data_IF_960615972538
#
_entry.id   IF_960615972538
#
_cell.length_a   1.000
_cell.length_b   1.000
_cell.length_c   1.000
_cell.angle_alpha   90.00
_cell.angle_beta   90.00
_cell.angle_gamma   90.00
#
_symmetry.space_group_name_H-M   'P 1'
#
loop_
_entity.id
_entity.type
_entity.pdbx_description
1 polymer ?
#
# COMPACT_ATOMS: atom_id res chain seq x y z
N UNK A 1 -49.70 19.91 -59.88
CA UNK A 1 -47.86 19.86 -60.40
C UNK A 1 -47.34 20.13 -58.59
N UNK A 2 -47.66 20.80 -57.85
CA UNK A 2 -47.72 20.44 -56.21
C UNK A 2 -47.90 18.95 -55.42
N UNK A 3 -48.65 18.42 -55.83
CA UNK A 3 -49.27 17.50 -54.98
C UNK A 3 -48.76 16.44 -55.49
N UNK A 4 -47.67 16.07 -56.86
CA UNK A 4 -46.67 15.18 -56.99
C UNK A 4 -45.59 15.23 -56.49
N UNK A 5 -44.59 16.72 -56.80
CA UNK A 5 -43.68 16.52 -55.52
C UNK A 5 -43.36 16.30 -54.54
N UNK A 6 -44.55 16.00 -53.99
CA UNK A 6 -44.35 15.65 -51.77
C UNK A 6 -44.51 14.22 -51.96
N UNK A 7 -45.09 13.86 -53.08
CA UNK A 7 -45.34 12.45 -52.55
C UNK A 7 -43.40 11.43 -53.21
N UNK A 8 -43.30 12.21 -54.03
CA UNK A 8 -41.71 11.86 -54.51
C UNK A 8 -40.63 11.90 -53.44
N UNK A 9 -41.35 13.14 -53.09
CA UNK A 9 -39.98 13.45 -52.02
C UNK A 9 -39.79 12.93 -50.51
N UNK A 10 -41.40 12.34 -49.60
CA UNK A 10 -41.84 11.50 -49.12
C UNK A 10 -41.45 10.32 -48.92
N UNK A 11 -41.61 9.43 -50.71
CA UNK A 11 -40.63 8.49 -50.81
C UNK A 11 -39.76 8.08 -51.11
N UNK A 12 -38.63 9.49 -50.91
CA UNK A 12 -37.35 9.26 -50.95
C UNK A 12 -36.96 9.48 -49.39
N UNK A 13 -37.21 10.13 -48.65
CA UNK A 13 -37.38 10.19 -47.00
C UNK A 13 -37.61 8.95 -46.64
N UNK A 14 -38.71 8.23 -47.02
CA UNK A 14 -38.53 6.61 -46.27
C UNK A 14 -37.57 5.65 -46.91
N UNK A 15 -37.36 5.72 -48.08
CA UNK A 15 -36.28 5.09 -48.91
C UNK A 15 -34.19 5.40 -47.82
N UNK A 16 -34.46 6.47 -47.99
CA UNK A 16 -33.35 6.84 -46.79
C UNK A 16 -33.17 6.77 -45.56
N UNK A 17 -34.31 6.66 -45.17
CA UNK A 17 -34.77 6.33 -43.46
C UNK A 17 -34.70 4.85 -43.13
N UNK A 18 -35.15 4.04 -44.27
CA UNK A 18 -34.73 2.41 -44.22
C UNK A 18 -33.55 2.23 -44.58
N UNK A 19 -32.79 2.48 -45.40
CA UNK A 19 -31.10 2.70 -45.64
C UNK A 19 -30.32 3.02 -43.97
N UNK A 20 -30.98 3.47 -43.54
CA UNK A 20 -30.31 4.28 -42.82
C UNK A 20 -30.48 3.28 -41.39
N UNK A 21 -31.81 2.46 -41.23
CA UNK A 21 -32.30 1.35 -40.18
C UNK A 21 -31.70 0.39 -40.40
N UNK A 22 -31.31 -0.01 -41.71
CA UNK A 22 -30.28 -1.34 -42.29
C UNK A 22 -28.81 -1.20 -42.08
N UNK A 23 -28.49 -0.01 -42.31
CA UNK A 23 -27.04 0.25 -41.55
C UNK A 23 -26.63 0.04 -40.21
N UNK A 24 -27.73 0.88 -39.50
CA UNK A 24 -27.73 0.72 -37.72
C UNK A 24 -27.76 -0.70 -37.77
N UNK A 25 -28.80 -1.49 -38.17
CA UNK A 25 -28.86 -2.77 -38.23
C UNK A 25 -27.59 -3.53 -37.89
N UNK A 26 -26.95 -3.27 -39.18
CA UNK A 26 -25.74 -3.80 -39.98
C UNK A 26 -24.44 -3.34 -38.61
N UNK A 27 -24.21 -2.26 -38.30
CA UNK A 27 -23.50 -2.34 -37.50
C UNK A 27 -23.72 -2.18 -35.93
N UNK A 28 -24.69 -2.98 -35.61
CA UNK A 28 -24.95 -3.50 -34.23
C UNK A 28 -24.78 -4.51 -34.26
N UNK A 29 -25.01 -5.65 -35.20
CA UNK A 29 -24.55 -6.71 -35.80
C UNK A 29 -23.41 -7.17 -35.47
N UNK A 30 -22.29 -6.22 -36.19
CA UNK A 30 -20.61 -6.10 -36.31
C UNK A 30 -20.58 -5.97 -34.92
N UNK A 31 -20.39 -5.01 -34.16
CA UNK A 31 -20.30 -4.64 -32.82
C UNK A 31 -20.50 -5.51 -31.57
N UNK A 32 -21.86 -6.24 -31.79
CA UNK A 32 -22.13 -7.93 -31.14
C UNK A 32 -21.08 -8.66 -31.53
N UNK A 33 -20.85 -8.85 -33.08
CA UNK A 33 -19.84 -10.25 -33.16
C UNK A 33 -18.40 -9.41 -32.64
N UNK A 34 -17.50 -8.55 -33.08
CA UNK A 34 -16.67 -8.15 -32.24
C UNK A 34 -16.64 -8.06 -30.82
N UNK A 35 -17.31 -7.18 -29.93
CA UNK A 35 -17.67 -7.34 -28.52
C UNK A 35 -17.49 -9.62 -28.25
N UNK A 36 -18.22 -10.19 -28.87
CA UNK A 36 -18.27 -11.31 -28.62
C UNK A 36 -17.00 -12.38 -28.75
N UNK A 37 -16.02 -11.54 -29.99
CA UNK A 37 -14.13 -12.22 -30.27
C UNK A 37 -13.79 -11.47 -29.13
N UNK A 38 -13.55 -10.22 -28.46
CA UNK A 38 -13.23 -9.62 -27.20
C UNK A 38 -13.16 -10.14 -26.55
N UNK A 39 -14.62 -10.67 -25.78
CA UNK A 39 -14.93 -11.45 -24.75
C UNK A 39 -14.32 -13.41 -24.82
N UNK A 40 -14.37 -13.64 -25.96
CA UNK A 40 -13.42 -14.84 -26.00
C UNK A 40 -11.95 -14.55 -25.68
N UNK A 41 -11.36 -13.61 -26.15
CA UNK A 41 -9.70 -13.53 -26.53
C UNK A 41 -9.48 -12.97 -24.54
N UNK A 42 -10.23 -12.15 -24.23
CA UNK A 42 -10.06 -11.96 -22.57
C UNK A 42 -10.28 -13.18 -21.78
N UNK A 43 -11.34 -14.12 -22.13
CA UNK A 43 -11.65 -15.52 -21.64
C UNK A 43 -10.21 -16.06 -21.76
N UNK A 44 -9.73 -16.29 -23.15
CA UNK A 44 -8.63 -17.17 -23.01
C UNK A 44 -7.43 -16.29 -22.43
N UNK A 45 -7.22 -14.95 -22.51
CA UNK A 45 -5.65 -13.65 -21.11
C UNK A 45 -6.19 -14.68 -19.71
N UNK A 46 -7.58 -14.53 -19.38
CA UNK A 46 -7.24 -15.43 -18.29
C UNK A 46 -7.05 -16.31 -17.67
N UNK A 47 -6.91 -17.55 -18.37
CA UNK A 47 -6.34 -18.76 -18.06
C UNK A 47 -4.82 -18.74 -17.82
N UNK A 48 -4.14 -17.59 -18.73
CA UNK A 48 -2.55 -17.69 -18.63
C UNK A 48 -2.19 -16.88 -17.31
N UNK A 49 -3.10 -16.29 -16.63
CA UNK A 49 -2.82 -15.46 -15.44
C UNK A 49 -3.30 -16.01 -14.02
N UNK A 50 -2.52 -15.43 -13.09
CA UNK A 50 -2.66 -15.80 -11.67
C UNK A 50 -3.51 -15.27 -10.48
N UNK A 51 -3.44 -15.73 -9.81
CA UNK A 51 -4.44 -15.17 -8.50
C UNK A 51 -3.89 -14.09 -7.65
N UNK A 52 -2.47 -13.92 -8.26
CA UNK A 52 -1.27 -12.92 -7.93
C UNK A 52 -0.82 -11.76 -8.93
N UNK A 53 -1.77 -11.87 -9.84
CA UNK A 53 -1.26 -11.15 -11.23
C UNK A 53 -1.87 -10.21 -10.73
N UNK A 54 -1.12 -8.77 -10.88
CA UNK A 54 -1.30 -7.18 -10.72
C UNK A 54 -2.55 -6.72 -11.16
N UNK A 55 -2.82 -6.03 -10.39
CA UNK A 55 -4.59 -5.59 -10.82
C UNK A 55 -4.47 -4.72 -12.67
N UNK A 56 -3.32 -4.29 -12.45
CA UNK A 56 -2.92 -3.14 -13.93
C UNK A 56 -2.29 -4.06 -15.12
N UNK A 57 -2.36 -5.37 -14.71
CA UNK A 57 -2.02 -6.53 -16.01
C UNK A 57 -3.47 -7.27 -16.32
N UNK A 58 -4.53 -7.19 -15.34
CA UNK A 58 -5.78 -7.63 -15.58
C UNK A 58 -6.34 -7.30 -16.67
N UNK A 59 -6.84 -8.02 -17.89
CA UNK A 59 -7.92 -7.22 -19.22
C UNK A 59 -9.02 -6.29 -18.73
N UNK A 60 -8.96 -5.64 -18.92
CA UNK A 60 -10.37 -4.33 -18.71
C UNK A 60 -11.82 -5.28 -18.05
N UNK A 61 -12.40 -5.29 -17.17
CA UNK A 61 -13.93 -5.39 -17.05
C UNK A 61 -14.59 -4.61 -17.43
N UNK A 62 -15.36 -4.90 -18.83
CA UNK A 62 -16.29 -4.07 -19.10
C UNK A 62 -17.63 -4.06 -17.67
N UNK A 63 -18.41 -3.32 -17.36
CA UNK A 63 -19.30 -3.56 -16.39
C UNK A 63 -20.29 -4.10 -17.16
N UNK A 64 -20.87 -4.93 -15.98
CA UNK A 64 -22.07 -6.03 -16.70
C UNK A 64 -23.14 -4.90 -16.83
N UNK A 65 -24.24 -5.57 -17.61
CA UNK A 65 -25.48 -4.46 -18.16
C UNK A 65 -25.96 -4.58 -16.89
N UNK A 66 -26.40 -4.59 -15.89
CA UNK A 66 -27.07 -4.78 -14.57
C UNK A 66 -26.29 -3.30 -13.92
N UNK A 67 -24.46 -3.31 -13.69
CA UNK A 67 -23.88 -2.35 -13.81
C UNK A 67 -23.61 -0.40 -14.70
N UNK A 68 -23.94 -1.43 -16.04
CA UNK A 68 -24.23 -0.11 -16.80
C UNK A 68 -25.70 0.75 -16.63
N UNK A 69 -26.71 -0.07 -16.46
CA UNK A 69 -28.20 0.27 -16.34
C UNK A 69 -28.02 1.21 -15.20
N UNK A 70 -27.30 1.15 -13.78
CA UNK A 70 -27.36 2.44 -12.74
C UNK A 70 -26.69 3.71 -13.67
N UNK A 71 -27.18 4.46 -13.30
CA UNK A 71 -27.10 5.81 -13.38
C UNK A 71 -25.65 6.01 -13.25
N UNK A 72 -24.82 6.46 -13.85
CA UNK A 72 -23.45 7.18 -13.48
C UNK A 72 -24.01 8.00 -11.96
N UNK A 73 -23.43 7.70 -11.23
CA UNK A 73 -23.18 8.53 -9.61
C UNK A 73 -22.98 10.07 -9.93
N UNK A 74 -23.49 10.92 -9.95
CA UNK A 74 -23.11 12.06 -9.97
C UNK A 74 -21.74 12.65 -8.86
N UNK A 75 -20.61 12.35 -10.14
CA UNK A 75 -19.40 13.16 -9.58
C UNK A 75 -19.26 14.13 -8.63
N UNK A 76 -19.33 14.18 -7.31
CA UNK A 76 -19.37 15.25 -6.37
C UNK A 76 -20.28 14.58 -5.05
N UNK A 77 -20.23 15.30 -4.02
CA UNK A 77 -20.96 15.04 -2.66
C UNK A 77 -22.73 15.38 -3.32
N UNK A 78 -23.34 14.97 -3.04
CA UNK A 78 -25.25 15.04 -3.11
C UNK A 78 -24.98 16.60 -2.46
N UNK A 79 -26.19 17.26 -2.96
CA UNK A 79 -26.21 18.48 -2.84
C UNK A 79 -26.78 18.97 -0.93
N UNK A 80 -26.40 19.11 -0.05
CA UNK A 80 -26.81 19.31 1.35
C UNK A 80 -25.80 18.49 1.78
N UNK A 81 -25.52 17.85 1.53
CA UNK A 81 -24.24 16.98 2.21
C UNK A 81 -23.25 18.35 2.43
N UNK A 82 -22.48 17.89 3.86
CA UNK A 82 -21.89 19.11 4.47
C UNK A 82 -20.28 18.75 3.74
N UNK A 83 -19.95 20.12 3.39
CA UNK A 83 -18.49 19.45 2.22
C UNK A 83 -17.73 19.26 3.33
N UNK A 84 -16.56 18.01 3.60
CA UNK A 84 -15.40 17.93 4.21
C UNK A 84 -14.66 19.05 4.70
N UNK A 85 -15.33 20.25 4.87
CA UNK A 85 -14.12 21.21 5.21
C UNK A 85 -13.45 20.95 6.27
N UNK A 86 -12.15 21.23 6.52
CA UNK A 86 -11.42 20.81 7.46
C UNK A 86 -12.08 21.41 8.94
N UNK A 87 -12.24 20.91 9.82
CA UNK A 87 -12.31 22.03 11.29
C UNK A 87 -11.15 22.82 11.09
N UNK A 88 -11.88 24.02 11.86
CA UNK A 88 -10.95 25.12 12.41
C UNK A 88 -9.22 24.80 12.94
N UNK A 89 -8.43 25.40 12.59
CA UNK A 89 -6.97 24.75 12.89
C UNK A 89 -7.15 25.30 14.55
N UNK A 90 -6.82 24.78 15.25
CA UNK A 90 -6.01 25.20 17.41
C UNK A 90 -5.53 26.09 16.91
N UNK A 91 -4.69 26.45 16.15
CA UNK A 91 -3.90 27.65 16.20
C UNK A 91 -3.84 28.12 14.75
N UNK A 92 -3.38 29.46 14.63
CA UNK A 92 -2.86 30.63 12.89
C UNK A 92 -1.23 30.91 13.10
N UNK A 93 -0.51 30.77 12.49
CA UNK A 93 -0.06 31.31 12.36
C UNK A 93 0.03 33.03 12.01
N UNK A 94 -0.22 33.29 10.93
CA UNK A 94 -0.59 34.80 10.20
C UNK A 94 -2.04 34.59 9.92
N UNK A 95 -3.04 36.05 10.59
CA UNK A 95 -3.96 36.27 10.09
C UNK A 95 -4.15 37.66 9.26
N UNK A 96 -4.45 37.73 8.13
CA UNK A 96 -4.36 38.30 6.45
C UNK A 96 -5.89 39.13 6.70
N UNK A 97 -6.31 40.02 6.65
CA UNK A 97 -7.63 40.72 5.99
C UNK A 97 -7.46 40.58 4.81
N UNK A 98 -8.41 40.60 3.81
CA UNK A 98 -8.59 40.92 2.98
C UNK A 98 -9.75 42.00 2.60
N UNK A 99 -9.79 42.89 1.97
CA UNK A 99 -10.10 44.06 1.94
C UNK A 99 -11.25 43.72 0.19
N UNK A 100 -12.18 44.11 0.39
CA UNK A 100 -12.45 44.49 -0.85
C UNK A 100 -12.59 45.55 -1.58
N UNK A 101 -12.94 45.26 -3.02
CA UNK A 101 -12.36 47.09 -3.85
C UNK A 101 -13.82 48.21 -3.79
N UNK A 102 -13.57 49.51 -4.16
CA UNK A 102 -14.93 50.36 -3.84
C UNK A 102 -16.16 49.47 -4.66
N UNK A 103 -15.19 49.60 -5.96
CA UNK A 103 -16.32 48.84 -6.63
C UNK A 103 -16.62 47.58 -7.15
N UNK A 104 -17.83 47.67 -7.71
CA UNK A 104 -18.07 45.77 -8.09
C UNK A 104 -17.08 45.79 -9.50
N UNK A 105 -16.49 44.48 -9.76
CA UNK A 105 -15.54 43.95 -10.65
C UNK A 105 -16.56 44.02 -11.59
N UNK A 106 -18.02 43.50 -11.29
CA UNK A 106 -18.53 43.11 -12.59
C UNK A 106 -19.37 44.07 -13.50
N UNK A 107 -20.62 45.24 -12.29
CA UNK A 107 -20.91 46.08 -12.68
C UNK A 107 -20.93 47.29 -12.49
N UNK A 108 -19.48 47.78 -12.12
CA UNK A 108 -18.96 49.12 -11.47
C UNK A 108 -19.71 50.00 -10.12
N UNK A 109 -20.56 48.79 -9.80
CA UNK A 109 -21.77 49.95 -8.48
C UNK A 109 -20.29 50.24 -7.56
N UNK A 110 -20.76 51.08 -6.79
CA UNK A 110 -19.92 51.53 -5.40
C UNK A 110 -20.36 50.29 -4.66
N UNK A 111 -19.30 49.65 -3.56
CA UNK A 111 -19.67 48.79 -2.15
C UNK A 111 -19.74 49.77 -1.28
N UNK A 112 -20.95 49.61 -0.74
CA UNK A 112 -20.89 50.19 0.79
C UNK A 112 -20.67 49.67 2.00
N UNK A 113 -19.63 49.98 2.82
CA UNK A 113 -18.93 49.76 3.68
C UNK A 113 -20.10 49.12 4.84
N UNK A 114 -20.77 49.61 4.87
CA UNK A 114 -21.62 48.88 5.88
C UNK A 114 -22.50 47.97 5.40
N UNK A 115 -22.83 47.68 4.29
CA UNK A 115 -23.31 46.63 4.16
C UNK A 115 -22.47 44.89 3.59
N UNK A 116 -20.85 45.54 4.11
CA UNK A 116 -20.49 44.28 4.13
C UNK A 116 -19.85 43.35 4.84
N UNK A 117 -20.29 42.05 4.69
CA UNK A 117 -19.93 40.86 5.34
C UNK A 117 -19.05 40.64 5.98
N UNK A 118 -18.34 39.83 6.60
CA UNK A 118 -17.23 38.95 6.79
C UNK A 118 -17.32 37.37 6.95
N UNK A 119 -16.13 36.70 6.31
CA UNK A 119 -15.98 35.55 6.48
C UNK A 119 -15.05 35.20 6.78
N UNK A 120 -14.61 33.88 7.58
CA UNK A 120 -13.17 33.05 8.02
C UNK A 120 -13.15 32.23 6.76
N UNK A 121 -11.75 32.40 6.32
CA UNK A 121 -11.02 30.90 5.70
C UNK A 121 -9.73 30.83 5.71
N UNK A 122 -9.67 29.60 6.10
CA UNK A 122 -8.16 28.65 6.66
C UNK A 122 -7.55 28.44 5.46
N UNK A 123 -5.96 28.97 4.75
CA UNK A 123 -5.55 28.58 3.96
C UNK A 123 -3.96 27.85 4.36
N UNK A 124 -3.91 27.04 4.01
CA UNK A 124 -2.76 26.27 4.35
C UNK A 124 -1.77 26.21 3.43
N UNK A 125 -0.49 27.18 3.75
CA UNK A 125 0.39 27.08 2.71
C UNK A 125 2.09 26.58 3.56
N UNK A 126 2.85 26.38 2.52
CA UNK A 126 4.10 25.53 2.94
C UNK A 126 5.25 26.04 2.29
N UNK A 127 6.39 26.54 2.59
CA UNK A 127 7.86 27.56 2.71
C UNK A 127 9.02 26.51 3.11
N UNK A 128 9.51 26.03 1.94
CA UNK A 128 10.70 25.61 2.60
C UNK A 128 12.03 26.64 2.35
N UNK A 129 12.50 26.68 3.20
CA UNK A 129 13.66 28.06 3.32
C UNK A 129 14.72 27.37 3.79
N UNK A 130 16.02 27.74 2.78
CA UNK A 130 17.52 26.89 3.58
C UNK A 130 17.82 28.03 4.11
N UNK A 131 18.53 27.51 5.54
CA UNK A 131 19.19 27.90 6.68
C UNK A 131 20.85 27.39 6.61
N UNK A 132 21.80 28.43 6.36
CA UNK A 132 23.21 28.03 6.52
C UNK A 132 23.15 28.82 7.68
N UNK A 133 24.31 28.21 8.40
CA UNK A 133 24.22 28.33 9.97
C UNK A 133 26.61 27.99 9.58
N UNK A 134 26.52 29.56 10.17
CA UNK A 134 28.17 29.87 10.53
C UNK A 134 28.35 29.29 11.49
N UNK A 135 29.39 28.09 12.02
CA UNK A 135 29.65 27.52 13.07
C UNK A 135 31.19 27.54 13.71
N UNK A 136 31.46 29.10 14.73
CA UNK A 136 32.77 29.20 15.06
C UNK A 136 33.17 27.74 15.86
N UNK A 137 34.02 26.87 15.86
CA UNK A 137 34.40 25.99 16.23
C UNK A 137 35.77 26.05 17.16
N UNK A 138 35.58 25.70 18.56
CA UNK A 138 37.08 25.54 19.06
C UNK A 138 37.89 24.70 19.24
N UNK A 139 39.16 24.53 19.20
CA UNK A 139 39.99 23.12 18.82
C UNK A 139 40.99 23.80 19.77
N UNK A 140 41.18 22.12 20.85
CA UNK A 140 42.55 22.83 20.96
C UNK A 140 43.27 20.75 21.23
N UNK A 141 44.67 20.92 20.49
CA UNK A 141 45.49 19.72 20.13
C UNK A 141 46.49 19.55 21.35
N UNK A 142 46.18 18.08 22.09
CA UNK A 142 46.11 17.56 23.28
C UNK A 142 47.16 17.08 23.13
N UNK A 143 48.13 17.33 24.05
CA UNK A 143 49.82 16.30 24.22
C UNK A 143 49.70 15.15 23.94
N UNK A 144 48.17 14.13 24.38
CA UNK A 144 48.46 13.04 24.07
C UNK A 144 47.92 12.73 22.50
N UNK A 145 48.25 13.68 21.37
CA UNK A 145 48.13 13.25 19.99
C UNK A 145 46.72 13.33 19.59
N UNK A 146 45.48 13.76 20.40
CA UNK A 146 43.99 13.93 20.12
C UNK A 146 43.95 15.31 19.82
N UNK A 147 42.77 15.53 19.11
CA UNK A 147 42.69 16.94 18.59
C UNK A 147 40.67 17.04 19.42
N UNK A 148 41.14 17.83 20.63
CA UNK A 148 39.75 18.37 21.28
C UNK A 148 38.80 19.18 20.07
N UNK A 149 37.80 18.93 20.01
CA UNK A 149 36.65 19.70 19.01
C UNK A 149 35.65 20.25 19.88
N UNK A 150 35.64 21.55 20.06
CA UNK A 150 33.79 21.92 20.59
C UNK A 150 32.91 21.08 20.13
N UNK A 151 32.11 20.83 20.33
CA UNK A 151 30.56 20.29 19.60
C UNK A 151 29.23 21.08 20.45
N UNK A 152 28.18 21.13 19.15
CA UNK A 152 26.82 21.60 20.00
C UNK A 152 26.07 21.12 19.13
N UNK A 153 24.83 20.78 20.54
CA UNK A 153 23.82 19.76 20.15
C UNK A 153 22.99 20.00 19.08
N UNK A 154 22.68 20.62 18.43
CA UNK A 154 22.29 20.94 16.99
C UNK A 154 22.69 20.91 15.51
N UNK A 155 24.08 21.19 15.79
CA UNK A 155 25.32 20.69 15.07
C UNK A 155 25.81 19.11 14.46
N UNK A 156 26.09 18.90 13.56
CA UNK A 156 26.70 17.68 13.39
C UNK A 156 28.11 17.83 13.25
N UNK A 157 28.93 16.97 14.29
CA UNK A 157 30.22 17.17 14.58
C UNK A 157 31.13 16.89 13.21
N UNK A 158 30.47 16.33 12.20
CA UNK A 158 31.21 16.34 10.92
C UNK A 158 30.47 16.57 9.69
N UNK A 159 31.11 17.42 8.66
CA UNK A 159 30.38 17.90 7.65
C UNK A 159 29.37 18.87 7.41
N UNK A 160 28.94 18.99 6.52
CA UNK A 160 27.78 20.09 5.95
C UNK A 160 26.79 19.95 5.78
N UNK A 161 26.04 18.95 6.18
CA UNK A 161 24.44 18.54 6.40
C UNK A 161 24.11 18.70 7.39
N UNK A 162 23.52 19.85 8.55
CA UNK A 162 22.68 19.95 9.35
C UNK A 162 21.41 18.38 9.64
N UNK A 163 21.02 18.05 10.23
CA UNK A 163 20.09 16.96 11.01
C UNK A 163 18.93 17.08 10.33
N UNK A 164 18.13 18.18 10.09
CA UNK A 164 16.89 18.26 9.21
C UNK A 164 17.12 18.19 7.76
N UNK A 165 18.55 18.58 7.38
CA UNK A 165 18.56 18.32 6.00
C UNK A 165 18.61 16.72 5.66
N UNK A 166 19.67 15.99 6.28
CA UNK A 166 19.69 14.81 6.40
C UNK A 166 18.42 13.72 6.51
N UNK A 167 17.15 14.04 7.45
CA UNK A 167 16.11 13.43 7.69
C UNK A 167 15.11 13.53 6.44
N UNK A 168 15.40 14.82 5.89
CA UNK A 168 14.33 15.32 4.72
C UNK A 168 15.22 14.67 3.66
N UNK A 169 16.36 14.20 3.15
CA UNK A 169 17.16 13.56 2.00
C UNK A 169 16.37 12.22 2.26
N UNK A 170 16.65 11.30 3.57
CA UNK A 170 15.56 9.86 3.55
C UNK A 170 14.43 9.95 3.75
N UNK A 171 13.64 11.02 3.94
CA UNK A 171 11.87 11.01 3.92
C UNK A 171 11.87 11.24 2.12
N UNK A 172 12.59 11.83 1.43
CA UNK A 172 12.70 11.83 -0.07
C UNK A 172 13.14 10.84 -0.75
N UNK A 173 13.98 9.76 -0.36
CA UNK A 173 14.25 8.42 -0.67
C UNK A 173 13.58 7.52 -0.31
N UNK A 174 12.87 7.45 1.12
CA UNK A 174 12.20 6.51 1.18
C UNK A 174 10.68 6.39 1.40
N UNK A 175 10.44 7.64 1.29
CA UNK A 175 8.99 7.68 1.50
C UNK A 175 8.29 8.38 0.18
N UNK A 176 9.21 8.74 -0.94
CA UNK A 176 8.86 9.37 -2.35
C UNK A 176 9.42 8.52 -3.37
N UNK A 177 10.33 8.20 -3.22
CA UNK A 177 11.00 6.83 -3.55
C UNK A 177 12.10 7.81 -5.07
N UNK A 178 12.25 9.13 -4.23
CA UNK A 178 13.22 9.76 -5.31
C UNK A 178 14.87 8.87 -5.20
N UNK A 179 15.22 9.58 -6.31
CA UNK A 179 16.77 9.11 -6.76
C UNK A 179 17.50 10.08 -6.26
N UNK A 180 18.68 9.73 -6.18
CA UNK A 180 19.63 10.41 -5.76
C UNK A 180 19.53 11.66 -6.08
N UNK A 181 19.55 11.97 -7.47
CA UNK A 181 19.81 13.03 -8.90
C UNK A 181 18.61 13.99 -9.09
N UNK A 182 17.62 13.25 -8.35
CA UNK A 182 16.49 14.06 -8.28
C UNK A 182 16.08 14.32 -7.28
N UNK A 183 16.43 14.65 -5.74
CA UNK A 183 16.58 14.44 -4.69
C UNK A 183 17.25 15.96 -4.54
N UNK A 184 18.71 15.73 -5.67
CA UNK A 184 19.55 16.84 -5.33
C UNK A 184 19.50 18.22 -5.67
N UNK A 185 18.17 17.46 -7.16
CA UNK A 185 17.99 18.79 -8.32
C UNK A 185 16.62 19.55 -7.45
N UNK A 186 16.05 18.68 -6.81
CA UNK A 186 14.71 19.16 -6.12
C UNK A 186 15.07 20.64 -4.93
N UNK A 187 16.31 20.12 -4.06
CA UNK A 187 16.95 21.43 -3.21
C UNK A 187 17.40 22.46 -3.75
N UNK A 188 18.46 22.29 -4.60
CA UNK A 188 18.50 23.12 -5.59
C UNK A 188 17.66 23.81 -6.37
N UNK A 189 16.52 23.57 -7.15
CA UNK A 189 15.66 24.46 -7.17
C UNK A 189 14.55 24.94 -6.28
N UNK A 190 13.81 24.32 -5.20
CA UNK A 190 13.44 24.78 -3.98
C UNK A 190 14.26 25.52 -3.05
N UNK A 191 15.72 25.85 -3.26
CA UNK A 191 16.06 26.74 -2.06
C UNK A 191 17.20 27.67 -3.65
N UNK A 192 16.74 28.16 -4.03
CA UNK A 192 17.45 28.66 -5.49
C UNK A 192 18.99 28.87 -5.51
N UNK A 193 19.72 27.31 -5.25
CA UNK A 193 20.95 26.71 -5.63
C UNK A 193 21.68 27.10 -4.25
N UNK A 194 21.12 27.46 -2.97
CA UNK A 194 21.48 27.39 -1.85
C UNK A 194 21.88 26.11 -0.96
N UNK A 195 21.31 25.39 -1.89
CA UNK A 195 21.36 23.66 -0.81
C UNK A 195 21.41 22.98 -2.41
N UNK A 196 22.95 22.80 -2.68
CA UNK A 196 23.33 22.17 -3.48
C UNK A 196 24.53 20.74 -3.33
N UNK A 197 24.22 19.79 -3.15
CA UNK A 197 25.03 18.89 -2.94
C UNK A 197 24.70 17.38 -3.88
N UNK A 198 26.13 17.56 -4.37
CA UNK A 198 25.88 15.71 -5.56
C UNK A 198 24.76 14.95 -4.84
N UNK A 199 24.52 14.39 -6.13
CA UNK A 199 23.90 12.39 -5.49
C UNK A 199 24.64 11.81 -4.78
N UNK A 200 26.35 11.96 -5.00
CA UNK A 200 26.70 10.85 -4.13
C UNK A 200 27.15 11.00 -3.44
N UNK A 201 27.45 12.59 -2.59
CA UNK A 201 27.39 13.22 -0.99
C UNK A 201 25.55 12.57 -0.49
N UNK A 202 24.68 13.18 -0.87
CA UNK A 202 23.75 12.23 -0.22
C UNK A 202 23.19 10.96 -0.34
N UNK A 203 24.24 10.14 -1.32
CA UNK A 203 24.17 8.76 -1.10
C UNK A 203 24.89 8.57 0.21
N UNK A 204 26.23 8.89 0.26
CA UNK A 204 27.28 9.04 1.74
C UNK A 204 26.57 9.16 2.65
N UNK A 205 25.86 10.32 2.74
CA UNK A 205 24.66 10.81 4.24
C UNK A 205 23.93 9.44 4.44
N UNK A 206 22.91 9.02 3.71
CA UNK A 206 22.34 7.99 3.69
C UNK A 206 23.10 6.78 4.65
N UNK A 207 24.06 6.41 3.94
CA UNK A 207 25.16 5.36 4.61
C UNK A 207 25.30 5.37 5.97
N UNK A 208 25.43 6.37 6.29
CA UNK A 208 26.00 7.27 7.69
C UNK A 208 25.02 6.94 8.47
N UNK A 209 23.28 7.34 7.86
CA UNK A 209 22.55 7.40 8.69
C UNK A 209 21.95 5.74 9.12
N UNK A 210 22.33 4.54 7.57
CA UNK A 210 22.16 3.90 8.50
C UNK A 210 23.21 2.43 8.83
N UNK A 211 24.28 3.56 9.16
CA UNK A 211 25.34 2.69 9.84
C UNK A 211 25.54 3.38 11.15
N UNK A 212 24.64 4.49 11.53
CA UNK A 212 24.24 4.64 13.22
C UNK A 212 22.93 4.08 13.64
N UNK A 213 22.05 3.99 12.77
CA UNK A 213 20.56 2.27 13.18
C UNK A 213 20.65 1.53 12.88
N UNK A 214 22.27 1.05 12.47
CA UNK A 214 22.19 -1.01 12.25
C UNK A 214 22.46 -1.36 13.67
N UNK A 215 22.99 -0.42 15.15
CA UNK A 215 23.09 -1.49 16.35
C UNK A 215 21.59 -1.39 16.89
N UNK A 216 20.62 -0.47 16.26
CA UNK A 216 19.19 -0.63 16.88
C UNK A 216 18.11 -1.65 15.96
N UNK A 217 19.34 -1.63 14.75
CA UNK A 217 18.11 -2.70 14.02
C UNK A 217 18.82 -4.46 14.17
N UNK A 218 19.55 -4.48 14.26
CA UNK A 218 20.24 -5.94 15.13
C UNK A 218 19.76 -6.31 15.95
N UNK A 219 18.96 -5.26 17.19
CA UNK A 219 18.32 -5.57 18.38
C UNK A 219 16.81 -5.83 18.05
N UNK A 220 16.33 -5.18 17.14
CA UNK A 220 14.85 -5.50 16.81
C UNK A 220 14.72 -6.90 16.20
N UNK A 221 16.18 -7.74 15.38
CA UNK A 221 16.79 -8.70 14.57
C UNK A 221 16.77 -9.74 15.70
N UNK A 222 17.13 -9.42 16.59
CA UNK A 222 17.06 -10.45 17.95
C UNK A 222 16.04 -10.13 19.14
N UNK A 223 15.42 -9.49 19.09
CA UNK A 223 14.03 -9.53 19.61
C UNK A 223 12.92 -10.35 19.19
N UNK A 224 12.84 -10.66 17.70
CA UNK A 224 12.19 -11.70 16.89
C UNK A 224 11.35 -12.94 17.54
N UNK A 225 13.19 -13.24 18.11
CA UNK A 225 12.88 -14.80 18.56
C UNK A 225 12.47 -14.60 19.90
N UNK A 226 12.05 -13.84 20.50
CA UNK A 226 11.17 -13.38 21.59
C UNK A 226 9.85 -13.28 21.18
N UNK A 227 9.36 -12.91 20.59
CA UNK A 227 7.69 -12.53 19.87
C UNK A 227 7.18 -13.66 19.98
N UNK A 228 6.02 -13.19 20.61
CA UNK A 228 4.69 -14.79 20.37
C UNK A 228 4.31 -14.81 19.37
N UNK A 229 4.66 -13.87 18.18
CA UNK A 229 3.85 -13.94 16.89
C UNK A 229 4.49 -13.32 15.64
N UNK A 230 4.65 -13.16 14.66
CA UNK A 230 5.02 -12.73 13.47
C UNK A 230 3.95 -12.47 12.62
N UNK A 231 3.52 -11.63 11.43
CA UNK A 231 2.84 -11.59 10.36
C UNK A 231 4.37 -11.48 9.34
N UNK A 232 4.11 -12.60 8.38
CA UNK A 232 5.71 -12.70 7.48
C UNK A 232 4.86 -13.13 6.27
N UNK A 233 5.21 -12.07 5.15
CA UNK A 233 5.38 -11.98 3.79
C UNK A 233 6.69 -11.44 3.52
N UNK A 234 6.82 -12.10 1.92
CA UNK A 234 8.14 -11.73 1.43
C UNK A 234 7.90 -11.59 -0.48
N UNK A 235 8.35 -10.75 -1.19
CA UNK A 235 8.64 -10.47 -2.69
C UNK A 235 9.77 -10.54 -3.13
N UNK A 236 9.90 -10.58 -4.26
CA UNK A 236 10.94 -10.21 -4.83
C UNK A 236 11.75 -9.12 -5.03
N UNK A 237 13.37 -9.20 -4.64
CA UNK A 237 13.96 -7.85 -4.70
C UNK A 237 15.23 -8.57 -5.58
N UNK A 238 15.14 -7.13 -6.70
CA UNK A 238 16.62 -7.32 -7.57
C UNK A 238 18.06 -7.45 -6.67
N UNK A 239 19.33 -7.28 -6.62
CA UNK A 239 20.32 -6.99 -5.96
C UNK A 239 21.52 -7.47 -7.43
N UNK A 240 21.86 -6.42 -7.78
CA UNK A 240 22.92 -6.34 -8.64
C UNK A 240 22.62 -7.73 -9.64
N UNK A 241 21.34 -7.10 -10.57
CA UNK A 241 20.87 -7.66 -11.59
C UNK A 241 20.64 -9.44 -10.77
N UNK A 242 20.72 -9.80 -10.00
CA UNK A 242 21.16 -10.66 -9.16
C UNK A 242 19.07 -11.04 -8.22
N UNK A 243 18.37 -11.98 -8.19
CA UNK A 243 17.19 -12.40 -7.70
C UNK A 243 17.10 -12.83 -6.12
N UNK A 244 17.23 -11.95 -5.54
CA UNK A 244 17.28 -11.34 -4.26
C UNK A 244 15.55 -11.58 -3.86
N UNK A 245 15.27 -11.52 -2.18
CA UNK A 245 14.13 -11.45 -1.75
C UNK A 245 13.77 -10.29 -0.42
N UNK A 246 12.91 -9.51 -0.60
CA UNK A 246 12.60 -8.86 0.95
C UNK A 246 12.06 -9.50 1.46
N UNK A 247 11.94 -9.73 2.51
CA UNK A 247 11.25 -10.27 3.99
C UNK A 247 10.75 -9.71 4.75
N UNK A 248 9.59 -9.39 5.31
CA UNK A 248 9.18 -8.44 6.16
C UNK A 248 8.30 -9.45 7.00
N UNK A 249 8.63 -9.06 8.39
CA UNK A 249 7.89 -9.16 9.60
C UNK A 249 7.42 -8.77 10.63
N UNK A 250 5.97 -8.85 11.18
CA UNK A 250 5.62 -7.56 11.49
C UNK A 250 4.75 -8.00 12.83
N UNK A 251 5.27 -7.50 14.06
CA UNK A 251 5.48 -7.99 15.50
C UNK A 251 4.02 -7.00 15.58
N UNK A 252 3.92 -7.28 16.89
CA UNK A 252 2.81 -5.99 17.78
C UNK A 252 3.70 -4.65 18.13
N UNK A 253 5.18 -5.13 17.95
CA UNK A 253 6.19 -3.64 19.00
C UNK A 253 6.57 -3.31 17.24
N UNK A 254 7.17 -3.75 16.59
CA UNK A 254 7.92 -3.37 15.95
C UNK A 254 7.69 -4.23 14.08
N UNK A 255 8.16 -3.72 13.51
CA UNK A 255 8.48 -4.12 12.19
C UNK A 255 9.85 -4.62 11.66
N UNK A 256 10.20 -5.39 11.46
CA UNK A 256 11.41 -5.87 10.75
C UNK A 256 11.43 -6.34 9.25
N UNK A 257 12.38 -5.43 8.38
CA UNK A 257 12.72 -5.85 7.13
C UNK A 257 14.17 -6.17 7.04
N UNK A 258 14.54 -7.29 6.01
CA UNK A 258 15.49 -7.95 5.34
C UNK A 258 15.46 -8.43 4.15
N UNK A 259 16.37 -8.16 3.62
CA UNK A 259 16.90 -8.87 2.29
C UNK A 259 18.33 -9.79 1.87
N UNK A 260 17.64 -11.04 2.00
CA UNK A 260 17.86 -12.12 1.24
C UNK A 260 18.25 -12.64 0.23
N UNK A 261 19.37 -13.28 -0.13
CA UNK A 261 19.95 -14.44 -1.36
C UNK A 261 18.82 -15.17 -1.87
N UNK A 262 17.77 -15.44 -0.72
CA UNK A 262 17.14 -16.92 -0.95
C UNK A 262 15.85 -16.74 0.02
N UNK A 263 14.76 -17.27 -0.56
CA UNK A 263 13.44 -17.57 -0.32
C UNK A 263 13.05 -19.07 0.67
N UNK A 264 14.37 -19.73 0.72
CA UNK A 264 14.07 -20.80 1.22
C UNK A 264 14.13 -20.93 3.07
N UNK A 265 13.79 -21.78 3.56
CA UNK A 265 13.56 -21.72 4.95
C UNK A 265 14.82 -21.48 5.98
N UNK A 266 15.78 -22.03 5.19
CA UNK A 266 17.10 -20.95 6.08
C UNK A 266 16.75 -19.81 6.56
N UNK A 267 16.25 -18.82 5.70
CA UNK A 267 16.22 -17.00 6.21
C UNK A 267 15.34 -17.36 7.60
N UNK A 268 14.36 -18.28 7.54
CA UNK A 268 13.35 -18.23 9.45
C UNK A 268 14.33 -18.69 10.13
N UNK A 269 14.76 -19.88 9.94
CA UNK A 269 15.84 -20.07 10.53
C UNK A 269 17.24 -19.21 11.47
N UNK A 270 17.36 -18.73 10.51
CA UNK A 270 18.66 -17.41 10.60
C UNK A 270 17.50 -16.30 11.50
N UNK A 271 17.07 -15.90 10.96
CA UNK A 271 16.19 -14.73 12.24
C UNK A 271 15.82 -15.14 13.50
N UNK A 272 14.72 -16.40 13.17
CA UNK A 272 14.13 -16.80 14.18
C UNK A 272 14.50 -17.64 15.19
N UNK A 273 15.49 -18.42 14.80
CA UNK A 273 16.16 -19.62 15.20
C UNK A 273 15.20 -20.79 14.98
N UNK A 274 15.92 -22.26 15.50
CA UNK A 274 15.48 -23.15 15.11
C UNK A 274 14.04 -23.23 15.95
N UNK A 275 14.44 -23.25 17.35
CA UNK A 275 13.46 -23.38 18.45
C UNK A 275 11.94 -22.42 18.53
N UNK A 276 11.73 -21.49 17.42
CA UNK A 276 10.78 -20.79 17.62
C UNK A 276 9.48 -21.39 18.00
N UNK A 277 8.90 -20.44 19.39
CA UNK A 277 7.96 -20.91 20.11
C UNK A 277 6.70 -20.14 20.28
N UNK A 278 6.85 -19.00 19.33
CA UNK A 278 5.75 -18.29 18.41
C UNK A 278 5.07 -18.99 17.22
N UNK A 279 4.16 -17.66 17.29
CA UNK A 279 3.36 -17.85 15.63
C UNK A 279 3.78 -17.28 14.64
N UNK A 280 3.46 -18.20 13.88
CA UNK A 280 3.31 -16.99 12.02
C UNK A 280 2.03 -16.92 11.22
N UNK A 281 1.42 -15.83 11.08
CA UNK A 281 1.08 -15.15 10.35
C UNK A 281 0.84 -15.34 9.04
N UNK A 282 0.89 -15.96 7.41
CA UNK A 282 1.54 -16.38 6.49
C UNK A 282 0.38 -16.56 5.57
N UNK A 283 0.66 -16.46 4.05
CA UNK A 283 0.45 -17.46 3.09
C UNK A 283 0.13 -18.68 3.22
N UNK A 284 -0.31 -19.35 1.91
CA UNK A 284 0.10 -20.98 2.16
C UNK A 284 1.43 -21.36 1.43
N UNK A 285 2.59 -20.40 1.13
CA UNK A 285 3.57 -20.92 1.17
C UNK A 285 4.75 -21.97 2.37
N UNK A 286 5.25 -22.97 1.04
CA UNK A 286 5.19 -24.08 2.43
C UNK A 286 6.89 -23.86 2.96
N UNK A 287 7.55 -22.22 2.78
CA UNK A 287 8.74 -21.97 3.27
C UNK A 287 8.26 -21.91 4.94
N UNK A 288 7.09 -21.53 5.13
CA UNK A 288 6.51 -21.31 6.50
C UNK A 288 6.15 -22.75 7.46
N UNK A 289 5.82 -23.90 6.82
CA UNK A 289 5.21 -25.02 7.39
C UNK A 289 6.72 -25.47 8.03
N UNK A 290 5.99 -26.47 9.62
CA UNK A 290 7.04 -27.08 10.36
C UNK A 290 8.26 -26.14 10.91
N UNK A 291 7.89 -24.63 11.34
CA UNK A 291 9.02 -23.74 11.42
C UNK A 291 8.64 -23.27 12.79
N UNK A 292 7.22 -22.49 13.33
CA UNK A 292 7.02 -22.19 14.37
C UNK A 292 5.96 -23.42 15.33
N UNK A 293 5.69 -23.03 16.29
CA UNK A 293 4.92 -23.70 17.21
C UNK A 293 3.51 -23.92 16.37
N UNK A 294 3.22 -22.82 16.38
CA UNK A 294 1.82 -22.74 15.54
C UNK A 294 1.93 -21.73 14.18
N UNK A 295 0.07 -21.93 13.93
CA UNK A 295 0.20 -20.93 12.23
C UNK A 295 -0.77 -20.16 11.85
N UNK A 296 -1.16 -19.32 11.53
CA UNK A 296 -2.70 -19.02 11.21
C UNK A 296 -2.29 -18.92 9.47
N UNK A 297 -2.98 -19.85 8.73
CA UNK A 297 -2.81 -18.90 7.63
C UNK A 297 -3.87 -17.83 6.97
N UNK A 298 -3.41 -17.49 6.01
CA UNK A 298 -4.54 -16.24 5.49
C UNK A 298 -6.16 -16.27 5.10
N UNK A 299 -6.40 -16.08 5.54
CA UNK A 299 -8.07 -16.59 4.67
C UNK A 299 -7.97 -15.07 3.20
N UNK A 300 -7.77 -14.00 3.41
CA UNK A 300 -7.68 -13.23 2.54
C UNK A 300 -6.90 -14.16 0.87
N UNK A 301 -5.96 -14.78 1.27
CA UNK A 301 -5.44 -15.43 -0.21
C UNK A 301 -6.27 -16.78 -0.40
N UNK A 302 -7.28 -17.67 0.32
CA UNK A 302 -7.85 -18.61 0.57
C UNK A 302 -9.36 -17.66 -0.42
N UNK A 303 -9.79 -16.98 -0.40
CA UNK A 303 -10.36 -16.20 -0.74
C UNK A 303 -10.58 -15.73 -1.97
N UNK A 304 -9.39 -15.23 -2.16
CA UNK A 304 -8.97 -14.75 -3.71
C UNK A 304 -8.49 -15.72 -4.43
N UNK A 305 -7.81 -17.04 -3.95
CA UNK A 305 -7.63 -18.36 -5.00
C UNK A 305 -9.05 -18.38 -5.07
N UNK A 306 -10.06 -19.05 -4.56
CA UNK A 306 -11.60 -19.36 -4.78
C UNK A 306 -12.40 -18.40 -5.74
N UNK A 307 -12.10 -17.14 -5.11
CA UNK A 307 -12.68 -16.40 -6.02
C UNK A 307 -12.54 -16.39 -7.66
N UNK A 308 -10.68 -16.16 -7.94
CA UNK A 308 -10.40 -16.43 -9.19
C UNK A 308 -10.71 -17.45 -9.70
N UNK A 309 -10.62 -18.85 -9.05
CA UNK A 309 -11.21 -20.08 -9.64
C UNK A 309 -12.59 -19.70 -10.57
N UNK A 310 -14.19 -18.86 -9.67
CA UNK A 310 -15.36 -18.78 -9.61
C UNK A 310 -15.05 -18.10 -10.79
N UNK A 311 -14.44 -16.97 -10.68
CA UNK A 311 -14.53 -16.13 -12.17
C UNK A 311 -14.08 -16.63 -13.48
N UNK A 312 -12.95 -17.51 -13.05
CA UNK A 312 -12.00 -17.89 -14.20
C UNK A 312 -13.61 -19.49 -15.02
N UNK A 313 -14.16 -20.06 -14.12
CA UNK A 313 -14.64 -20.88 -14.66
C UNK A 313 -16.11 -20.63 -13.88
N UNK A 314 -17.07 -19.84 -14.65
CA UNK A 314 -18.26 -19.44 -13.59
C UNK A 314 -19.40 -20.55 -13.85
N UNK A 315 -18.71 -21.81 -12.85
CA UNK A 315 -19.95 -23.26 -12.49
C UNK A 315 -20.64 -23.19 -11.12
N UNK A 316 -22.14 -23.61 -10.85
CA UNK A 316 -22.72 -23.14 -10.02
C UNK A 316 -21.50 -23.80 -8.83
N UNK A 317 -21.24 -25.00 -9.02
CA UNK A 317 -20.40 -25.62 -7.49
C UNK A 317 -18.93 -24.64 -7.68
N UNK A 318 -18.53 -24.28 -8.17
CA UNK A 318 -17.24 -23.47 -7.69
C UNK A 318 -18.04 -22.38 -7.27
N UNK A 319 -18.52 -21.69 -8.02
CA UNK A 319 -19.31 -20.06 -7.22
C UNK A 319 -20.19 -20.33 -5.85
N UNK A 320 -20.65 -21.63 -5.40
CA UNK A 320 -21.11 -21.73 -4.35
C UNK A 320 -20.17 -22.39 -3.13
N UNK A 321 -18.80 -22.70 -3.94
CA UNK A 321 -17.65 -23.32 -2.91
C UNK A 321 -17.51 -21.90 -2.28
N UNK A 322 -16.95 -20.81 -3.65
CA UNK A 322 -16.45 -19.90 -2.65
C UNK A 322 -17.66 -18.78 -1.88
N UNK A 323 -18.94 -18.46 -2.06
CA UNK A 323 -19.80 -18.09 -0.90
C UNK A 323 -19.57 -18.83 -0.16
N UNK A 324 -19.73 -19.94 0.42
CA UNK A 324 -19.62 -20.72 1.41
C UNK A 324 -18.28 -20.15 2.37
N UNK A 325 -16.93 -20.02 1.89
CA UNK A 325 -15.72 -19.93 2.24
C UNK A 325 -15.95 -18.21 2.76
N UNK A 326 -16.69 -17.43 1.89
CA UNK A 326 -16.95 -15.89 2.43
C UNK A 326 -17.43 -15.74 3.42
N UNK A 327 -19.06 -16.52 3.46
CA UNK A 327 -19.61 -16.34 4.54
C UNK A 327 -19.33 -16.83 5.72
N UNK A 328 -18.44 -17.92 5.70
CA UNK A 328 -17.63 -18.46 7.11
C UNK A 328 -16.73 -17.25 7.40
N UNK A 329 -16.02 -16.90 6.40
CA UNK A 329 -15.41 -16.11 6.78
C UNK A 329 -15.12 -14.55 7.51
N UNK A 330 -16.69 -14.29 6.97
CA UNK A 330 -17.31 -12.87 7.30
C UNK A 330 -17.78 -13.21 8.54
N UNK A 331 -18.76 -14.66 8.83
CA UNK A 331 -19.11 -14.75 10.42
C UNK A 331 -18.10 -14.64 11.72
N UNK A 332 -16.90 -15.40 11.33
CA UNK A 332 -15.47 -15.63 11.94
C UNK A 332 -15.00 -13.86 12.09
N UNK A 333 -15.10 -13.21 11.22
CA UNK A 333 -14.29 -11.67 11.26
C UNK A 333 -15.66 -10.41 12.12
N UNK A 334 -17.19 -11.12 12.05
CA UNK A 334 -17.62 -10.43 12.74
C UNK A 334 -17.99 -10.59 14.30
N UNK A 335 -17.47 -12.09 14.81
CA UNK A 335 -17.21 -12.59 15.90
C UNK A 335 -15.49 -11.79 16.79
N UNK A 336 -15.02 -11.83 15.77
CA UNK A 336 -13.55 -11.29 16.43
C UNK A 336 -13.63 -9.86 16.47
N UNK A 337 -14.66 -9.07 16.02
CA UNK A 337 -14.79 -7.51 16.43
C UNK A 337 -15.54 -7.12 17.54
N UNK A 338 -16.15 -8.59 18.00
CA UNK A 338 -16.81 -8.02 19.51
C UNK A 338 -15.77 -8.66 20.52
N UNK A 339 -14.44 -8.30 20.15
CA UNK A 339 -13.58 -8.50 21.44
C UNK A 339 -13.97 -10.16 22.57
N UNK A 340 -14.60 -11.05 22.01
CA UNK A 340 -14.89 -12.39 23.00
C UNK A 340 -14.13 -12.68 23.73
N UNK A 341 -14.26 -13.45 25.03
CA UNK A 341 -13.97 -13.88 26.08
C UNK A 341 -13.07 -14.95 25.54
N UNK A 342 -12.21 -15.80 26.38
CA UNK A 342 -11.02 -17.13 26.07
C UNK A 342 -12.19 -18.19 25.95
N UNK A 343 -13.27 -17.67 26.92
CA UNK A 343 -14.32 -19.35 26.77
C UNK A 343 -14.83 -19.35 25.74
N UNK A 344 -15.19 -17.91 25.27
CA UNK A 344 -16.58 -18.23 24.23
C UNK A 344 -15.26 -18.34 22.87
N UNK A 345 -14.63 -17.83 23.00
CA UNK A 345 -13.29 -18.43 21.61
C UNK A 345 -13.33 -19.52 21.88
N UNK A 346 -13.21 -20.58 22.15
CA UNK A 346 -12.68 -21.95 22.48
C UNK A 346 -14.42 -22.51 22.34
N UNK A 347 -15.37 -22.27 22.50
CA UNK A 347 -16.71 -23.07 22.19
C UNK A 347 -16.80 -22.27 20.63
N UNK A 348 -16.18 -21.16 20.65
CA UNK A 348 -16.83 -20.66 18.85
C UNK A 348 -15.84 -21.46 18.02
N UNK A 349 -14.77 -21.80 18.34
CA UNK A 349 -13.70 -22.45 17.25
C UNK A 349 -14.54 -24.02 17.36
N UNK A 350 -14.93 -24.54 18.26
CA UNK A 350 -15.88 -25.63 17.82
C UNK A 350 -16.66 -25.79 16.65
N UNK A 351 -17.82 -25.02 16.97
CA UNK A 351 -18.68 -24.53 15.70
C UNK A 351 -18.50 -23.80 14.72
N UNK A 352 -17.24 -22.90 14.35
CA UNK A 352 -16.42 -23.07 13.21
C UNK A 352 -15.89 -23.92 12.57
N UNK A 353 -15.08 -24.72 13.41
CA UNK A 353 -14.69 -25.93 13.10
C UNK A 353 -15.67 -26.81 12.35
N UNK A 354 -16.58 -26.93 12.57
CA UNK A 354 -18.26 -28.00 12.17
C UNK A 354 -18.33 -27.59 10.98
N UNK A 355 -18.35 -26.19 10.94
CA UNK A 355 -18.94 -25.22 9.68
C UNK A 355 -17.96 -25.57 8.56
N UNK A 356 -16.56 -25.31 9.00
CA UNK A 356 -15.46 -25.48 7.67
C UNK A 356 -15.43 -27.41 7.18
N UNK A 357 -15.57 -28.03 8.73
CA UNK A 357 -15.93 -29.47 8.12
C UNK A 357 -16.83 -29.63 7.06
N UNK A 358 -18.50 -28.95 6.95
CA UNK A 358 -19.19 -28.90 6.10
C UNK A 358 -19.02 -28.57 5.11
N UNK A 359 -18.14 -27.45 4.80
CA UNK A 359 -17.64 -26.97 3.49
C UNK A 359 -16.50 -28.17 2.89
N UNK A 360 -15.51 -28.37 3.88
CA UNK A 360 -14.63 -29.60 3.09
C UNK A 360 -15.22 -30.79 2.44
N UNK A 361 -16.19 -31.46 3.52
CA UNK A 361 -17.30 -32.59 3.14
C UNK A 361 -18.00 -32.45 2.10
N UNK A 362 -18.30 -31.17 1.32
CA UNK A 362 -19.30 -31.25 0.60
C UNK A 362 -18.98 -31.46 -0.79
N UNK A 363 -19.48 -32.19 -1.59
CA UNK A 363 -19.09 -33.06 -2.93
C UNK A 363 -19.17 -31.93 -3.73
N UNK A 364 -18.73 -31.21 -3.82
CA UNK A 364 -18.52 -30.13 -4.99
C UNK A 364 -18.02 -30.76 -6.03
N UNK A 365 -18.82 -30.84 -7.40
CA UNK A 365 -18.41 -31.49 -8.75
C UNK A 365 -17.99 -30.81 -9.91
N UNK A 366 -16.62 -29.84 -8.92
CA UNK A 366 -15.44 -29.22 -10.07
C UNK A 366 -13.99 -29.98 -9.15
N UNK A 367 -13.21 -29.91 -10.14
CA UNK A 367 -11.76 -30.01 -9.94
C UNK A 367 -11.39 -29.04 -9.36
N UNK A 368 -11.74 -27.48 -9.27
CA UNK A 368 -11.20 -26.54 -8.71
C UNK A 368 -11.20 -26.58 -7.39
N UNK A 369 -12.55 -26.50 -7.02
CA UNK A 369 -12.97 -26.70 -5.43
C UNK A 369 -12.03 -27.73 -5.09
N UNK A 370 -12.14 -29.07 -5.42
CA UNK A 370 -11.50 -30.10 -5.09
C UNK A 370 -9.89 -29.95 -4.85
N UNK A 371 -9.51 -29.38 -5.91
CA UNK A 371 -7.67 -28.70 -5.75
C UNK A 371 -7.49 -27.74 -4.53
N UNK A 372 -8.43 -26.96 -4.56
CA UNK A 372 -8.28 -26.09 -2.68
C UNK A 372 -8.17 -26.72 -1.64
N UNK A 373 -9.63 -27.80 -1.52
CA UNK A 373 -9.72 -28.43 -0.51
C UNK A 373 -8.41 -29.02 -0.09
N UNK A 374 -8.15 -30.15 -1.70
CA UNK A 374 -7.21 -30.92 -0.54
C UNK A 374 -5.77 -30.73 -0.85
N UNK A 375 -5.26 -29.50 -1.54
CA UNK A 375 -4.22 -29.18 -1.26
C UNK A 375 -3.84 -27.66 -0.12
N UNK A 376 -5.28 -27.30 -0.04
CA UNK A 376 -4.90 -25.84 1.52
C UNK A 376 -6.06 -26.68 2.50
N UNK A 377 -7.15 -26.58 1.87
CA UNK A 377 -8.02 -26.73 3.66
C UNK A 377 -7.93 -28.17 4.23
N UNK A 378 -7.32 -29.26 3.88
CA UNK A 378 -6.98 -30.42 4.76
C UNK A 378 -5.50 -30.31 4.89
N UNK A 379 -4.68 -30.01 3.69
CA UNK A 379 -3.14 -29.52 3.98
C UNK A 379 -3.46 -29.19 5.47
N UNK A 380 -3.57 -28.13 5.84
CA UNK A 380 -3.60 -26.81 6.63
C UNK A 380 -4.93 -26.82 7.63
N UNK A 381 -5.79 -27.92 7.72
CA UNK A 381 -6.75 -27.62 8.40
C UNK A 381 -6.72 -27.43 9.95
N UNK A 382 -5.62 -27.37 10.51
CA UNK A 382 -5.58 -27.09 11.74
C UNK A 382 -4.84 -25.74 12.37
N UNK A 383 -4.71 -24.89 11.03
CA UNK A 383 -3.78 -23.72 10.95
C UNK A 383 -5.05 -22.60 10.23
N UNK A 384 -6.57 -22.69 9.97
CA UNK A 384 -7.55 -21.65 9.68
C UNK A 384 -8.09 -21.20 10.54
N UNK A 385 -7.97 -21.66 11.94
CA UNK A 385 -9.22 -21.25 12.77
C UNK A 385 -8.27 -20.53 14.16
N UNK A 386 -6.96 -20.86 13.88
CA UNK A 386 -5.98 -20.18 15.16
C UNK A 386 -6.55 -18.59 15.77
N UNK A 387 -6.82 -17.77 14.73
CA UNK A 387 -7.33 -16.53 14.82
C UNK A 387 -8.26 -16.67 16.36
N UNK A 388 -9.12 -17.71 15.62
CA UNK A 388 -9.95 -17.91 16.59
C UNK A 388 -9.86 -18.24 18.18
N UNK A 389 -8.81 -18.80 18.26
CA UNK A 389 -8.44 -19.21 19.63
C UNK A 389 -7.51 -18.30 20.35
N UNK A 390 -6.64 -17.74 19.68
CA UNK A 390 -5.41 -16.91 19.83
C UNK A 390 -5.82 -15.42 20.28
N UNK A 391 -5.70 -14.88 20.77
CA UNK A 391 -6.03 -13.15 20.72
C UNK A 391 -5.07 -12.20 20.39
N UNK A 392 -5.50 -11.05 19.74
CA UNK A 392 -4.76 -9.78 19.09
C UNK A 392 -4.29 -10.68 17.80
N UNK A 393 -4.58 -11.76 17.11
CA UNK A 393 -4.63 -11.71 16.13
C UNK A 393 -5.08 -11.72 15.17
N UNK A 394 -5.14 -12.15 13.41
CA UNK A 394 -5.89 -11.54 12.77
C UNK A 394 -6.04 -13.19 11.65
N UNK A 395 -7.45 -13.14 11.31
CA UNK A 395 -7.86 -14.26 10.44
C UNK A 395 -6.96 -14.06 8.71
N UNK A 396 -6.34 -12.96 8.51
CA UNK A 396 -5.86 -12.26 7.52
C UNK A 396 -4.30 -11.47 7.69
N UNK A 397 -3.51 -11.60 6.79
CA UNK A 397 -2.22 -11.81 6.39
C UNK A 397 -2.10 -10.02 6.26
N UNK A 398 -3.51 -9.46 5.79
CA UNK A 398 -3.95 -8.22 5.13
C UNK A 398 -2.95 -7.04 5.67
N UNK A 399 -2.78 -6.87 6.86
CA UNK A 399 -1.56 -6.21 7.66
C UNK A 399 -0.52 -5.60 7.10
N UNK A 400 0.56 -7.45 7.09
CA UNK A 400 1.81 -7.20 6.66
C UNK A 400 1.48 -7.07 4.89
N UNK A 401 0.40 -7.55 3.92
CA UNK A 401 0.58 -6.92 2.76
C UNK A 401 0.21 -5.73 2.58
N UNK A 402 -0.46 -4.72 3.63
CA UNK A 402 -0.37 -3.25 3.31
C UNK A 402 1.10 -2.86 3.49
N UNK A 403 1.97 -3.33 4.32
CA UNK A 403 3.01 -2.73 4.79
C UNK A 403 4.29 -2.99 3.75
N UNK A 404 4.32 -4.10 3.22
CA UNK A 404 5.14 -4.57 2.18
C UNK A 404 4.97 -3.73 0.96
N UNK A 405 3.95 -3.47 0.43
CA UNK A 405 3.02 -2.72 -0.59
C UNK A 405 4.37 -1.36 -0.59
N UNK A 406 4.82 -0.87 0.38
CA UNK A 406 5.22 0.48 0.50
C UNK A 406 6.81 0.06 -0.36
N UNK A 407 7.34 -1.19 -0.40
CA UNK A 407 8.29 -1.60 -0.18
C UNK A 407 8.38 -1.92 -2.14
N UNK A 408 7.36 -2.59 -1.89
CA UNK A 408 7.31 -2.82 -4.10
C UNK A 408 6.92 -1.81 -4.63
N UNK A 409 6.56 -0.80 -4.70
CA UNK A 409 6.44 0.32 -4.64
C UNK A 409 7.47 1.29 -5.18
N UNK A 410 8.55 1.22 -4.20
CA UNK A 410 9.31 1.72 -4.01
C UNK A 410 10.29 0.99 -5.46
N UNK A 411 10.55 -0.02 -5.20
CA UNK A 411 11.55 -1.08 -6.28
C UNK A 411 10.75 -1.29 -7.72
N UNK A 412 9.19 -1.21 -7.81
CA UNK A 412 8.67 -0.91 -9.24
C UNK A 412 9.45 0.44 -9.83
N UNK A 413 9.58 1.74 -9.13
CA UNK A 413 9.64 3.36 -9.23
C UNK A 413 11.54 2.82 -9.72
N UNK A 414 12.49 2.11 -8.62
CA UNK A 414 14.01 1.93 -8.83
C UNK A 414 14.54 0.88 -8.82
N UNK A 415 13.93 -0.39 -9.06
CA UNK A 415 14.70 -1.03 -10.07
C UNK A 415 15.11 -2.41 -9.11
N UNK A 416 15.21 -1.52 -7.78
CA UNK A 416 15.90 -2.71 -6.70
C UNK A 416 17.27 -1.57 -6.29
N UNK A 417 18.11 -2.60 -5.87
CA UNK A 417 19.80 -2.25 -6.05
C UNK A 417 21.02 -2.93 -6.39
N UNK A 418 21.72 -1.86 -6.74
CA UNK A 418 22.82 -2.32 -7.30
C UNK A 418 23.99 -2.56 -6.36
N UNK A 419 23.44 -2.98 -5.58
CA UNK A 419 25.11 -3.19 -4.45
C UNK A 419 24.22 -4.06 -3.32
N UNK A 420 25.02 -4.78 -2.91
CA UNK A 420 24.36 -5.73 -1.31
C UNK A 420 24.35 -4.73 -0.21
N UNK A 421 25.31 -3.49 0.05
CA UNK A 421 25.62 -2.52 0.83
C UNK A 421 24.18 -1.94 0.83
N UNK A 422 23.99 -1.31 -0.54
CA UNK A 422 22.88 -0.21 -0.68
C UNK A 422 21.22 -1.02 -0.45
N UNK A 423 20.77 -2.47 -0.42
CA UNK A 423 19.78 -3.89 0.01
C UNK A 423 20.31 -3.70 1.72
N UNK A 424 21.30 -3.89 2.35
CA UNK A 424 21.24 -3.56 3.62
C UNK A 424 20.89 -1.95 4.38
N UNK A 425 21.43 -0.91 3.46
CA UNK A 425 20.99 -0.26 3.90
C UNK A 425 19.43 0.45 4.36
N UNK A 426 18.73 -0.17 3.03
CA UNK A 426 17.60 -0.19 3.00
C UNK A 426 16.83 -0.63 3.37
N UNK A 427 17.15 -1.62 4.04
CA UNK A 427 16.64 -2.71 5.34
C UNK A 427 16.62 -2.13 6.22
N UNK A 428 17.60 -1.69 6.82
CA UNK A 428 18.05 -1.40 8.16
C UNK A 428 17.30 0.21 8.61
N UNK A 429 17.28 1.57 7.53
CA UNK A 429 16.17 2.46 7.44
C UNK A 429 14.77 2.23 7.23
N UNK A 430 14.41 1.13 6.10
CA UNK A 430 12.72 1.09 6.07
C UNK A 430 12.42 0.43 7.43
N UNK A 431 13.40 -0.16 8.58
CA UNK A 431 12.84 -1.48 9.14
C UNK A 431 12.08 -0.10 10.74
N UNK A 432 13.09 0.87 10.22
CA UNK A 432 13.00 1.72 12.06
C UNK A 432 11.71 2.65 11.07
N UNK A 433 11.96 3.46 10.32
CA UNK A 433 10.56 3.93 9.69
C UNK A 433 9.47 3.13 9.68
N UNK A 434 9.35 1.66 9.18
CA UNK A 434 8.30 1.45 9.74
C UNK A 434 7.33 0.68 10.69
N UNK A 435 8.84 0.73 11.55
CA UNK A 435 8.62 0.40 13.22
C UNK A 435 7.90 1.86 14.05
N UNK A 436 8.10 2.98 13.47
CA UNK A 436 8.06 4.20 13.90
C UNK A 436 6.40 4.50 13.71
N UNK A 437 6.32 4.15 12.38
CA UNK A 437 4.75 4.31 11.89
C UNK A 437 3.60 3.30 12.33
N UNK A 438 4.52 2.17 12.76
CA UNK A 438 2.95 1.00 13.60
C UNK A 438 3.49 1.45 14.67
N UNK A 439 4.62 2.18 15.69
CA UNK A 439 4.04 2.82 16.98
C UNK A 439 2.82 4.28 17.01
N UNK A 440 2.79 4.73 15.57
CA UNK A 440 2.24 5.71 15.75
C UNK A 440 2.77 7.22 15.72
N UNK A 441 3.85 7.32 16.06
CA UNK A 441 5.12 8.07 15.42
C UNK A 441 5.73 8.34 14.27
N UNK A 442 5.99 9.66 13.95
CA UNK A 442 6.41 10.36 12.54
C UNK A 442 7.77 10.34 12.20
N UNK A 443 8.09 9.33 11.81
CA UNK A 443 9.44 8.83 11.50
C UNK A 443 10.95 9.85 10.80
N UNK A 444 9.92 11.62 10.26
CA UNK A 444 10.82 12.42 10.42
C UNK A 444 11.77 12.76 11.56
N UNK A 445 10.30 13.15 12.36
CA UNK A 445 10.98 13.56 14.05
C UNK A 445 11.89 12.30 15.06
N UNK A 446 11.57 10.83 14.75
CA UNK A 446 12.20 9.82 15.53
C UNK A 446 13.66 10.11 14.76
N UNK A 447 13.91 10.07 13.64
CA UNK A 447 15.05 10.19 12.57
C UNK A 447 16.08 11.57 13.42
N UNK A 448 15.40 12.57 13.24
CA UNK A 448 15.91 13.60 13.96
C UNK A 448 16.42 13.48 15.38
N UNK A 449 15.96 13.13 16.32
CA UNK A 449 15.91 12.24 17.75
C UNK A 449 16.99 11.28 17.33
N UNK A 450 17.12 10.31 16.80
CA UNK A 450 18.59 9.89 16.48
C UNK A 450 19.49 10.52 15.83
N UNK A 451 19.50 11.57 15.17
CA UNK A 451 20.60 11.93 14.68
C UNK A 451 21.08 13.26 15.50
N UNK A 452 20.48 13.87 16.27
CA UNK A 452 21.25 14.61 17.60
C UNK A 452 21.91 13.84 18.71
N UNK A 453 21.17 12.63 18.92
CA UNK A 453 21.49 11.76 19.91
C UNK A 453 23.30 10.92 19.83
#
# INVERSE_FOLDING_TARGET
MRKINIFEELKRERIDKEFYINKCNALEKQLFEVVNELRKTQALLRQFLNENTPSSKLPFKYPSKEQSEKEPKPRGKPPGSNGGNKEAPESVDRKVKAKLEERCPRCGKVIRRRDIDTRLRYVYDAIMKAIIIEVEEEFYPCDCGEFCIGTHPDIPQRGMMGYGLQALFTELKFNFSGSYANISKFFDNVTNGKINFSPKAINDCIGRIAHKLEPSYDKIENELKNQDYAYSDETSWPVNGMQWYLWLFVTTNFVFITIQNSRARRVLIEIFGEDYHGGIISDCFKVYDNFAKWYQKCWAHLLRKAKFEAEKYPKKNIVKFYENLKHLHKEMANFLKENPSKELRTEKKIEFEKKLNKIINYKYWCKEAKSIIDNWLIVYRGHWLTAIEIEGISLDNNFCERKIRGSIGWRKMLGGHRTKEGAKQYAIIQTHRETWKHQGKYPYNELLNVLKN
#
